data_IF_280954975130
#
_entry.id   IF_280954975130
#
_cell.length_a   1.000
_cell.length_b   1.000
_cell.length_c   1.000
_cell.angle_alpha   90.00
_cell.angle_beta   90.00
_cell.angle_gamma   90.00
#
_symmetry.space_group_name_H-M   'P 1'
#
loop_
_entity.id
_entity.type
_entity.pdbx_description
1 polymer ?
#
# COMPACT_ATOMS: atom_id res chain seq x y z
N UNK A 1 2.82 -42.92 47.35
CA UNK A 1 2.12 -41.98 46.12
C UNK A 1 1.75 -41.13 47.07
N UNK A 2 2.82 -39.85 45.91
CA UNK A 2 2.80 -38.50 46.20
C UNK A 2 1.34 -37.91 46.15
N UNK A 3 1.45 -36.79 47.35
CA UNK A 3 -0.46 -36.22 47.13
C UNK A 3 0.74 -34.99 46.80
N UNK A 4 -0.01 -34.61 45.51
CA UNK A 4 0.22 -33.70 44.86
C UNK A 4 -0.56 -32.32 45.11
N UNK A 5 0.06 -31.59 46.09
CA UNK A 5 -0.21 -30.15 46.95
C UNK A 5 -0.71 -29.72 45.40
N UNK A 6 -2.38 -29.42 45.32
CA UNK A 6 -3.22 -28.50 45.08
C UNK A 6 -3.05 -26.67 45.40
N UNK A 7 -2.21 -26.62 45.70
CA UNK A 7 -1.79 -25.09 46.53
C UNK A 7 -2.34 -24.38 45.55
N UNK A 8 -3.02 -24.19 45.36
CA UNK A 8 -3.41 -22.34 44.92
C UNK A 8 -3.45 -22.18 43.44
N UNK A 9 -3.96 -22.26 42.45
CA UNK A 9 -4.63 -21.94 40.86
C UNK A 9 -5.00 -20.73 41.07
N UNK A 10 -5.97 -20.53 41.64
CA UNK A 10 -6.89 -18.98 41.81
C UNK A 10 -6.11 -18.11 42.04
N UNK A 11 -5.60 -17.64 42.99
CA UNK A 11 -4.73 -16.50 43.51
C UNK A 11 -3.68 -16.00 42.30
N UNK A 12 -2.97 -16.67 41.85
CA UNK A 12 -1.96 -17.13 40.68
C UNK A 12 -2.99 -16.26 39.90
N UNK A 13 -3.70 -16.92 39.40
CA UNK A 13 -4.66 -16.51 38.07
C UNK A 13 -5.35 -15.36 38.42
N UNK A 14 -5.55 -14.59 39.45
CA UNK A 14 -6.13 -13.68 40.05
C UNK A 14 -5.12 -12.45 40.06
N UNK A 15 -3.83 -13.00 40.18
CA UNK A 15 -2.24 -12.01 40.10
C UNK A 15 -2.25 -11.43 38.54
N UNK A 16 -2.11 -13.25 37.87
CA UNK A 16 -1.99 -12.28 35.91
C UNK A 16 -2.70 -11.74 35.49
N UNK A 17 -4.12 -11.76 35.78
CA UNK A 17 -5.25 -11.02 35.28
C UNK A 17 -5.05 -9.77 35.83
N UNK A 18 -5.04 -9.25 37.02
CA UNK A 18 -4.56 -7.78 37.59
C UNK A 18 -3.49 -7.09 37.46
N UNK A 19 -2.23 -8.17 36.63
CA UNK A 19 -1.49 -7.31 36.26
C UNK A 19 -1.62 -7.31 34.36
N UNK A 20 -1.90 -8.14 34.29
CA UNK A 20 -2.75 -7.72 32.48
C UNK A 20 -3.73 -6.59 32.55
N UNK A 21 -4.40 -5.91 33.57
CA UNK A 21 -5.33 -4.61 33.66
C UNK A 21 -4.52 -3.97 33.67
N UNK A 22 -3.10 -3.43 34.40
CA UNK A 22 -2.02 -2.70 34.46
C UNK A 22 -1.84 -2.34 33.32
N UNK A 23 -1.39 -2.96 32.29
CA UNK A 23 -1.14 -2.40 31.15
C UNK A 23 -2.66 -1.77 30.68
N UNK A 24 -2.41 -0.50 30.40
CA UNK A 24 -3.60 0.66 30.13
C UNK A 24 -3.30 -0.32 28.22
N UNK A 25 -4.92 -0.60 27.54
CA UNK A 25 -4.60 -0.80 26.43
C UNK A 25 -3.87 0.56 25.61
N UNK A 26 -2.50 0.33 25.10
CA UNK A 26 -1.85 1.05 24.28
C UNK A 26 -3.12 0.92 23.11
N UNK A 27 -3.65 2.19 22.71
CA UNK A 27 -4.78 1.83 21.53
C UNK A 27 -4.09 1.12 20.07
N UNK A 28 -4.21 0.18 19.70
CA UNK A 28 -3.89 -0.33 18.45
C UNK A 28 -4.28 1.03 17.71
N UNK A 29 -3.09 1.72 17.37
CA UNK A 29 -3.17 2.76 16.38
C UNK A 29 -4.10 2.03 15.32
N UNK A 30 -5.59 1.91 15.25
CA UNK A 30 -6.12 2.19 14.15
C UNK A 30 -5.63 2.56 13.11
N UNK A 31 -5.63 2.42 11.78
CA UNK A 31 -4.93 2.97 10.29
C UNK A 31 -5.59 4.43 10.60
N UNK A 32 -4.84 5.20 10.49
CA UNK A 32 -5.42 6.47 10.10
C UNK A 32 -5.06 7.02 8.47
N UNK A 33 -5.97 7.34 8.49
CA UNK A 33 -6.37 7.84 7.08
C UNK A 33 -5.93 9.29 7.03
N UNK A 34 -4.77 9.33 6.33
CA UNK A 34 -4.19 10.82 5.69
C UNK A 34 -4.64 11.65 4.91
N UNK A 35 -5.14 11.25 4.03
CA UNK A 35 -5.92 12.29 3.02
C UNK A 35 -5.76 11.20 1.68
N UNK A 36 -6.12 11.96 0.33
CA UNK A 36 -6.16 11.41 -1.10
C UNK A 36 -4.74 12.23 -1.66
N UNK A 37 -3.88 11.65 -2.39
CA UNK A 37 -2.95 12.03 -3.01
C UNK A 37 -2.62 11.68 -4.58
N UNK A 38 -2.57 12.93 -5.38
CA UNK A 38 -2.75 12.59 -6.78
C UNK A 38 -1.34 12.64 -7.95
N UNK A 39 -0.89 12.16 -8.85
CA UNK A 39 0.16 11.96 -9.27
C UNK A 39 -0.19 12.26 -10.76
N UNK A 40 0.21 12.81 -11.97
CA UNK A 40 0.17 12.57 -12.88
C UNK A 40 1.09 12.05 -13.35
N UNK A 41 1.45 11.17 -14.21
CA UNK A 41 2.01 9.91 -15.23
C UNK A 41 2.49 9.85 -16.03
N UNK A 42 3.56 9.21 -16.64
CA UNK A 42 3.58 9.39 -18.53
C UNK A 42 4.63 7.89 -18.32
N UNK A 43 4.46 7.27 -19.56
CA UNK A 43 5.51 6.23 -19.53
C UNK A 43 6.01 6.48 -20.78
N UNK A 44 7.33 6.51 -20.48
CA UNK A 44 8.48 6.99 -21.72
C UNK A 44 8.55 6.42 -22.79
N UNK A 45 8.03 4.85 -22.74
CA UNK A 45 7.94 3.92 -23.78
C UNK A 45 6.58 3.81 -24.86
N UNK A 46 6.12 3.87 -23.94
CA UNK A 46 4.66 3.60 -24.52
C UNK A 46 3.62 4.90 -25.02
N UNK A 47 4.25 5.87 -24.65
CA UNK A 47 3.19 6.86 -24.81
C UNK A 47 1.84 7.15 -24.22
N UNK A 48 2.02 6.55 -22.85
CA UNK A 48 0.64 6.75 -22.19
C UNK A 48 0.55 7.36 -21.17
N UNK A 49 -0.14 8.03 -20.76
CA UNK A 49 -0.50 9.17 -19.88
C UNK A 49 -1.44 9.28 -18.93
N UNK A 50 -1.65 9.45 -17.80
CA UNK A 50 -2.75 9.85 -16.88
C UNK A 50 -2.43 9.93 -15.28
N UNK A 51 -3.46 9.72 -14.69
CA UNK A 51 -3.74 9.96 -12.78
C UNK A 51 -3.61 9.18 -12.51
N UNK A 52 -2.40 8.67 -11.40
CA UNK A 52 -2.97 7.96 -9.93
C UNK A 52 -3.43 8.68 -9.01
N UNK A 53 -4.82 8.18 -8.72
CA UNK A 53 -5.15 8.95 -7.42
C UNK A 53 -5.54 7.73 -6.39
N UNK A 54 -5.06 8.01 -5.14
CA UNK A 54 -4.45 6.93 -3.73
C UNK A 54 -4.98 7.63 -2.72
N UNK A 55 -5.82 6.93 -1.96
CA UNK A 55 -5.71 7.19 -0.58
C UNK A 55 -5.04 6.61 0.14
N UNK A 56 -4.73 7.11 1.71
CA UNK A 56 -3.67 6.40 2.09
C UNK A 56 -4.08 6.34 3.33
N UNK A 57 -3.65 5.20 4.28
CA UNK A 57 -3.96 5.31 5.65
C UNK A 57 -2.75 4.91 6.24
N UNK A 58 -2.09 5.55 7.46
CA UNK A 58 -1.02 5.22 8.13
C UNK A 58 -0.79 3.82 8.91
N UNK A 59 -0.62 2.78 9.36
CA UNK A 59 -0.36 1.55 9.60
C UNK A 59 0.11 1.25 10.79
N UNK A 60 1.31 2.33 11.36
CA UNK A 60 2.08 2.41 12.30
C UNK A 60 3.92 2.53 11.59
N UNK A 61 4.35 3.25 12.45
CA UNK A 61 5.89 3.38 12.17
C UNK A 61 5.79 3.88 10.49
N UNK A 62 6.94 3.36 9.68
CA UNK A 62 6.88 3.80 8.36
C UNK A 62 6.34 3.17 7.64
N UNK A 63 5.24 2.46 7.78
CA UNK A 63 4.39 1.70 7.24
C UNK A 63 2.92 2.66 6.67
N UNK A 64 2.41 2.60 5.53
CA UNK A 64 1.17 3.00 4.99
C UNK A 64 0.58 1.98 4.04
N UNK A 65 -0.45 1.75 3.95
CA UNK A 65 -1.27 1.08 2.94
C UNK A 65 -2.05 2.03 1.65
N UNK A 66 -1.80 2.05 0.59
CA UNK A 66 -2.34 2.90 -0.35
C UNK A 66 -3.74 1.67 -1.45
N UNK A 67 -4.89 2.70 -1.25
CA UNK A 67 -6.15 2.10 -2.62
C UNK A 67 -6.44 3.50 -3.22
N UNK A 68 -6.66 3.05 -4.48
CA UNK A 68 -7.67 3.91 -5.18
C UNK A 68 -7.86 3.65 -6.79
N UNK A 69 -7.48 4.69 -7.53
CA UNK A 69 -7.61 4.34 -9.08
C UNK A 69 -6.40 5.06 -10.21
N UNK A 70 -6.35 4.29 -10.39
CA UNK A 70 -5.22 4.18 -11.96
C UNK A 70 -6.36 4.61 -13.40
N UNK A 71 -6.14 6.05 -13.86
CA UNK A 71 -6.84 6.18 -14.77
C UNK A 71 -5.17 7.00 -15.77
N UNK A 72 -5.63 6.05 -17.16
CA UNK A 72 -5.32 6.22 -18.24
C UNK A 72 -5.90 7.82 -18.89
N UNK A 73 -5.36 8.22 -19.25
CA UNK A 73 -6.05 9.73 -20.00
C UNK A 73 -5.53 9.77 -21.89
N UNK A 74 -4.30 8.93 -21.55
CA UNK A 74 -3.96 9.14 -23.35
C UNK A 74 -3.20 7.74 -23.43
N UNK A 75 -3.23 7.00 -24.54
CA UNK A 75 -4.18 7.05 -25.57
C UNK A 75 -5.56 6.67 -25.76
N UNK A 76 -6.19 6.08 -24.83
CA UNK A 76 -7.74 6.03 -24.65
C UNK A 76 -7.94 5.65 -23.01
N UNK A 77 -9.14 6.49 -22.82
CA UNK A 77 -9.94 6.13 -21.52
C UNK A 77 -9.66 5.22 -20.67
N UNK A 78 -8.79 4.82 -19.78
CA UNK A 78 -9.04 3.29 -19.01
C UNK A 78 -8.98 3.30 -17.43
N UNK A 79 -9.66 2.88 -16.67
CA UNK A 79 -9.58 2.97 -15.19
C UNK A 79 -9.46 1.97 -14.48
N UNK A 80 -8.27 2.20 -13.62
CA UNK A 80 -7.96 0.35 -12.77
C UNK A 80 -7.98 0.66 -11.45
N UNK A 81 -8.92 -0.02 -10.75
CA UNK A 81 -8.67 -0.16 -8.84
C UNK A 81 -7.61 -0.93 -8.55
N UNK A 82 -6.31 0.01 -7.71
CA UNK A 82 -5.67 -0.15 -7.14
C UNK A 82 -5.21 -0.49 -5.71
N UNK A 83 -4.37 -1.24 -5.65
CA UNK A 83 -4.11 -1.30 -4.47
C UNK A 83 -3.23 -1.74 -3.48
N UNK A 84 -2.41 -1.69 -2.25
CA UNK A 84 -0.91 -1.43 -2.24
C UNK A 84 -0.72 -0.73 -0.38
N UNK A 85 0.97 -1.01 -0.91
CA UNK A 85 1.39 0.01 0.28
C UNK A 85 2.69 0.72 -0.05
N UNK A 86 2.53 2.20 0.73
CA UNK A 86 3.73 2.97 0.63
C UNK A 86 4.75 2.86 1.70
N UNK A 87 5.89 2.63 1.82
CA UNK A 87 6.70 2.44 2.96
C UNK A 87 7.80 4.21 2.96
N UNK A 88 8.08 4.59 4.12
CA UNK A 88 8.93 5.33 4.26
C UNK A 88 10.65 4.72 4.61
N UNK A 89 11.77 5.11 3.45
CA UNK A 89 12.95 4.52 4.08
C UNK A 89 13.63 5.32 3.39
N UNK A 90 14.68 5.67 4.80
CA UNK A 90 15.83 6.90 3.80
C UNK A 90 15.79 7.79 2.94
N UNK A 91 14.41 8.59 3.62
CA UNK A 91 14.11 9.94 3.32
C UNK A 91 13.52 9.83 1.90
N UNK A 92 13.08 8.75 1.20
CA UNK A 92 12.45 8.28 0.28
C UNK A 92 10.56 7.73 0.30
N UNK A 93 10.11 7.73 -0.61
CA UNK A 93 8.50 6.86 -0.20
C UNK A 93 8.70 5.83 -1.24
N UNK A 94 8.42 4.69 -0.93
CA UNK A 94 8.15 3.77 -1.53
C UNK A 94 6.80 3.09 -2.36
N UNK A 95 6.28 3.51 -3.26
CA UNK A 95 4.78 2.81 -3.33
C UNK A 95 4.97 1.71 -4.16
N UNK A 96 4.11 0.38 -3.39
CA UNK A 96 3.65 -1.11 -4.65
C UNK A 96 2.62 -0.94 -4.62
N UNK A 97 2.26 -1.26 -6.03
CA UNK A 97 0.65 -0.90 -6.38
C UNK A 97 0.42 -2.96 -7.08
N UNK A 98 -0.69 -3.31 -6.77
CA UNK A 98 -0.73 -4.57 -7.74
C UNK A 98 -2.71 -3.53 -8.11
N UNK A 99 -3.00 -3.96 -9.78
CA UNK A 99 -3.98 -3.43 -10.20
C UNK A 99 -4.12 -4.74 -11.54
N UNK A 100 -5.78 -5.15 -12.17
CA UNK A 100 -5.13 -5.89 -13.26
C UNK A 100 -5.35 -4.65 -14.29
N UNK A 101 -4.62 -5.79 -15.22
CA UNK A 101 -4.09 -5.25 -16.56
C UNK A 101 -4.98 -5.74 -17.34
N UNK A 102 -4.83 -4.53 -18.99
CA UNK A 102 -5.68 -4.56 -19.82
C UNK A 102 -4.97 -4.84 -20.88
N UNK A 103 -4.51 -5.69 -21.53
CA UNK A 103 -3.40 -5.47 -22.90
C UNK A 103 -4.08 -5.90 -24.39
N UNK A 104 -4.41 -5.35 -25.15
CA UNK A 104 -4.89 -5.70 -26.53
C UNK A 104 -6.16 -7.04 -26.16
N UNK A 105 -6.91 -6.51 -25.25
CA UNK A 105 -7.98 -7.49 -25.05
C UNK A 105 -7.61 -8.71 -23.93
N UNK A 106 -6.63 -8.78 -23.58
CA UNK A 106 -5.80 -9.63 -22.86
C UNK A 106 -6.13 -9.34 -21.33
N UNK A 107 -6.73 -9.42 -20.07
CA UNK A 107 -6.57 -9.67 -18.76
C UNK A 107 -5.40 -10.43 -18.27
N UNK A 108 -4.88 -9.08 -17.86
CA UNK A 108 -3.43 -10.20 -16.89
C UNK A 108 -3.69 -9.04 -15.68
N UNK A 109 -2.25 -9.05 -14.66
CA UNK A 109 -1.64 -8.36 -13.54
C UNK A 109 -0.94 -7.84 -13.58
N UNK A 110 -1.24 -6.20 -13.08
CA UNK A 110 0.33 -5.28 -13.14
C UNK A 110 0.46 -4.78 -11.58
N UNK A 111 1.65 -4.92 -11.39
CA UNK A 111 2.51 -4.69 -10.59
C UNK A 111 3.02 -3.57 -11.09
N UNK A 112 3.09 -2.27 -10.11
CA UNK A 112 3.58 -1.11 -10.29
C UNK A 112 4.59 -1.25 -8.87
N UNK A 113 5.71 -0.41 -8.88
CA UNK A 113 6.74 0.54 -7.76
C UNK A 113 7.06 1.24 -8.31
N UNK A 114 6.79 2.50 -7.20
CA UNK A 114 7.18 3.79 -7.33
C UNK A 114 7.89 4.04 -6.51
N UNK A 115 8.96 4.74 -6.56
CA UNK A 115 9.56 6.08 -5.63
C UNK A 115 9.48 7.61 -5.54
N UNK A 116 9.36 8.04 -4.59
CA UNK A 116 9.25 9.17 -4.41
C UNK A 116 10.14 9.97 -3.82
N UNK A 117 10.28 11.32 -3.92
CA UNK A 117 11.28 12.29 -3.28
C UNK A 117 10.01 13.19 -2.14
N UNK A 118 10.67 13.45 -1.18
CA UNK A 118 10.11 14.21 -0.35
C UNK A 118 9.12 15.23 -0.84
N UNK A 119 9.08 16.27 -2.31
CA UNK A 119 8.16 16.48 -2.85
C UNK A 119 6.68 16.14 -3.47
N UNK A 120 7.15 14.33 -3.71
CA UNK A 120 5.77 13.70 -3.68
C UNK A 120 6.11 13.46 -5.50
N UNK A 121 7.08 14.02 -5.94
CA UNK A 121 8.19 13.88 -7.17
C UNK A 121 8.76 12.23 -7.30
N UNK A 122 8.87 11.46 -8.61
CA UNK A 122 9.56 10.57 -8.75
C UNK A 122 9.24 9.89 -10.31
N UNK A 123 9.75 8.56 -10.26
CA UNK A 123 9.26 7.75 -10.95
C UNK A 123 8.75 6.62 -10.51
N UNK A 124 8.49 5.45 -11.39
CA UNK A 124 7.89 4.45 -11.48
C UNK A 124 8.28 3.29 -12.65
N UNK A 125 8.37 1.65 -12.20
CA UNK A 125 8.50 0.59 -12.44
C UNK A 125 7.21 -0.24 -12.64
N UNK A 126 7.23 -1.05 -14.14
CA UNK A 126 6.00 -1.67 -13.76
C UNK A 126 6.17 -3.11 -14.40
N UNK A 127 5.79 -4.18 -14.18
CA UNK A 127 5.65 -5.28 -14.85
C UNK A 127 4.07 -5.95 -14.70
N UNK A 128 3.81 -6.46 -16.24
CA UNK A 128 2.35 -6.54 -16.65
C UNK A 128 2.62 -8.00 -17.23
N UNK A 129 1.88 -8.89 -16.40
CA UNK A 129 2.06 -10.32 -16.87
C UNK A 129 0.47 -10.78 -17.28
N UNK A 130 0.55 -10.93 -18.51
CA UNK A 130 -0.81 -11.67 -19.38
C UNK A 130 -0.25 -12.82 -19.64
N UNK A 131 -1.32 -13.35 -20.13
CA UNK A 131 -1.72 -15.06 -20.15
C UNK A 131 -0.71 -15.48 -21.67
N UNK A 132 -0.28 -14.28 -22.45
CA UNK A 132 0.25 -14.32 -23.71
C UNK A 132 1.41 -13.42 -23.64
N UNK A 133 1.71 -12.67 -22.50
CA UNK A 133 3.04 -11.88 -22.50
C UNK A 133 3.47 -11.55 -20.88
N UNK A 134 4.68 -10.88 -21.39
CA UNK A 134 5.44 -9.83 -19.96
C UNK A 134 5.78 -9.07 -20.60
N UNK A 135 4.86 -7.67 -20.07
CA UNK A 135 5.54 -6.75 -20.50
C UNK A 135 5.85 -5.36 -19.43
N UNK A 136 7.06 -5.28 -19.50
CA UNK A 136 7.92 -3.76 -19.00
C UNK A 136 7.61 -2.49 -19.33
N UNK A 137 7.79 -1.50 -18.01
CA UNK A 137 7.41 -0.11 -18.43
C UNK A 137 8.01 0.43 -17.59
N UNK A 138 8.14 1.52 -17.55
CA UNK A 138 8.70 2.56 -17.02
C UNK A 138 8.42 4.37 -17.03
N UNK A 139 8.38 4.92 -15.87
CA UNK A 139 7.86 6.10 -16.32
C UNK A 139 8.15 7.53 -15.23
N UNK A 140 7.80 8.68 -15.59
CA UNK A 140 7.88 9.69 -14.36
C UNK A 140 6.36 9.83 -13.55
N UNK A 141 6.65 10.04 -12.49
CA UNK A 141 5.71 10.76 -11.88
C UNK A 141 5.71 12.15 -11.12
N UNK A 142 4.67 13.21 -10.97
CA UNK A 142 4.55 14.46 -10.49
C UNK A 142 3.59 14.49 -9.89
N UNK A 143 3.79 15.15 -8.45
CA UNK A 143 2.58 15.74 -7.89
C UNK A 143 1.58 16.69 -8.50
N UNK A 144 0.08 16.18 -8.41
CA UNK A 144 -1.04 16.99 -8.85
C UNK A 144 -1.90 17.08 -8.29
N UNK A 145 -2.87 17.69 -8.28
CA UNK A 145 -4.02 17.87 -7.96
C UNK A 145 -5.31 17.02 -7.97
N UNK A 146 -6.00 16.71 -6.77
CA UNK A 146 -7.19 15.52 -7.25
C UNK A 146 -8.32 16.11 -7.99
N UNK A 147 -8.37 16.00 -8.90
CA UNK A 147 -9.67 16.35 -9.95
C UNK A 147 -10.86 15.55 -9.48
#
# INVERSE_FOLDING_TARGET
MNKFKWISIIPVSFCVISLLCVFTPIPALAGEYIGDFCWAFSHLALDISGVIKLGISHMGGDHYTCSGVITVTNPTFMQFPAYGNAELLAGKIYITLSLAGIRNGVIGIDMIKATLNPDLSGTFESIGVYADAVELSEGGLTSTTCQ
#
